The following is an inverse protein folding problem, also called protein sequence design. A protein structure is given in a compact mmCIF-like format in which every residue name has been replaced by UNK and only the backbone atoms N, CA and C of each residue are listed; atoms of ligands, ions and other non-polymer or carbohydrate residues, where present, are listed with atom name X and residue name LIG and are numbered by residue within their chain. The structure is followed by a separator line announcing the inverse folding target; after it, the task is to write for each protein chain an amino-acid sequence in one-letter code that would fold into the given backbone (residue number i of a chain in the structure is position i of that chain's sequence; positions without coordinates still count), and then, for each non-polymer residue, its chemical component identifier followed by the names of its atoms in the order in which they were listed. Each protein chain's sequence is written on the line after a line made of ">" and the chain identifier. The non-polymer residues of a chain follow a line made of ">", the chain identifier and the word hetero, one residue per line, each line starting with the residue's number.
data_IF_656395871252
#
_entry.id   IF_656395871252
#
_cell.length_a   1.000
_cell.length_b   1.000
_cell.length_c   1.000
_cell.angle_alpha   90.00
_cell.angle_beta   90.00
_cell.angle_gamma   90.00
#
_symmetry.space_group_name_H-M   'P 1'
#
loop_
_entity.id
_entity.type
_entity.pdbx_description
1 polymer ?
#
# COMPACT_ATOMS: atom_id res chain seq x y z
N UNK A 1 -17.73 17.53 -63.99
CA UNK A 1 -18.28 16.89 -62.83
C UNK A 1 -17.54 16.96 -61.49
N UNK A 2 -17.07 17.31 -60.85
CA UNK A 2 -16.30 17.98 -59.86
C UNK A 2 -16.23 17.29 -58.46
N UNK A 3 -15.51 16.37 -58.27
CA UNK A 3 -15.67 15.79 -56.76
C UNK A 3 -14.41 16.19 -55.72
N UNK A 4 -15.00 16.87 -54.95
CA UNK A 4 -14.29 17.22 -53.84
C UNK A 4 -13.82 16.71 -52.69
N UNK A 5 -12.61 16.75 -52.38
CA UNK A 5 -11.93 16.48 -51.17
C UNK A 5 -12.27 16.82 -49.50
N UNK A 6 -12.83 16.72 -48.66
CA UNK A 6 -12.76 17.06 -47.51
C UNK A 6 -11.52 17.66 -46.19
N UNK A 7 -11.38 18.84 -46.75
CA UNK A 7 -10.56 19.25 -45.72
C UNK A 7 -10.46 18.95 -44.23
N UNK A 8 -9.10 18.50 -44.00
CA UNK A 8 -8.91 18.24 -42.34
C UNK A 8 -8.87 19.63 -41.07
N UNK A 9 -10.37 19.47 -40.31
CA UNK A 9 -9.88 21.14 -39.31
C UNK A 9 -8.89 20.65 -38.22
N UNK A 10 -8.20 21.31 -38.30
CA UNK A 10 -7.35 21.28 -37.11
C UNK A 10 -7.50 21.76 -35.85
N UNK A 11 -7.94 21.04 -34.58
CA UNK A 11 -8.54 21.84 -33.11
C UNK A 11 -7.74 22.28 -32.57
N UNK A 12 -7.66 23.50 -32.22
CA UNK A 12 -6.87 24.07 -31.67
C UNK A 12 -6.47 23.66 -29.95
N UNK A 13 -5.51 23.41 -29.35
CA UNK A 13 -5.10 23.30 -28.25
C UNK A 13 -5.09 24.46 -26.94
N UNK A 14 -5.97 24.57 -25.96
CA UNK A 14 -5.22 25.55 -25.22
C UNK A 14 -4.23 25.27 -24.60
N UNK A 15 -3.39 26.53 -24.68
CA UNK A 15 -1.79 26.92 -24.00
C UNK A 15 -2.50 27.10 -22.15
N UNK A 16 -2.21 26.11 -21.57
CA UNK A 16 -2.25 26.81 -20.13
C UNK A 16 -0.95 27.67 -19.29
N UNK A 17 -1.17 28.33 -19.03
CA UNK A 17 -0.07 29.27 -18.59
C UNK A 17 -0.17 29.41 -17.04
N UNK A 18 0.68 29.11 -16.16
CA UNK A 18 0.63 29.29 -15.09
C UNK A 18 1.45 30.37 -14.62
N UNK A 19 0.88 31.48 -13.83
CA UNK A 19 1.56 32.45 -13.06
C UNK A 19 1.58 31.46 -11.61
N UNK A 20 3.20 31.70 -10.88
CA UNK A 20 3.51 31.62 -9.71
C UNK A 20 3.64 33.06 -9.41
N UNK A 21 2.73 33.64 -8.28
CA UNK A 21 3.04 34.47 -7.58
C UNK A 21 3.38 34.27 -5.97
N UNK A 22 4.38 34.51 -5.37
CA UNK A 22 5.18 34.19 -4.06
C UNK A 22 3.98 34.88 -3.35
N UNK A 23 3.72 34.53 -2.17
CA UNK A 23 4.14 35.36 -0.87
C UNK A 23 4.07 34.16 0.62
N UNK A 24 5.16 34.54 1.50
CA UNK A 24 5.30 34.12 2.55
C UNK A 24 4.52 34.63 3.92
N UNK A 25 4.41 33.96 4.80
CA UNK A 25 4.63 34.32 6.47
C UNK A 25 4.18 33.49 6.85
N UNK A 26 5.09 33.32 8.50
CA UNK A 26 5.26 33.00 9.48
C UNK A 26 4.14 33.33 10.22
N UNK A 27 3.21 32.55 11.40
CA UNK A 27 3.61 33.14 12.76
C UNK A 27 3.39 32.12 13.67
N UNK A 28 4.37 31.83 14.50
CA UNK A 28 4.35 30.99 15.85
C UNK A 28 3.55 31.94 17.12
N UNK A 29 2.85 30.90 17.86
CA UNK A 29 3.26 31.52 19.28
C UNK A 29 2.46 30.01 19.87
N UNK A 30 2.74 29.93 21.14
CA UNK A 30 2.30 29.07 22.36
C UNK A 30 1.41 29.23 22.87
N UNK A 31 0.88 27.97 23.59
CA UNK A 31 0.03 27.70 24.74
C UNK A 31 -0.11 28.38 25.81
N UNK A 32 -1.17 28.38 26.52
CA UNK A 32 -1.80 28.51 27.93
C UNK A 32 -2.46 27.24 28.33
N UNK A 33 -2.06 26.98 29.42
CA UNK A 33 -3.06 25.98 30.32
C UNK A 33 -4.15 27.30 31.39
N UNK A 34 -4.85 26.64 31.62
CA UNK A 34 -6.14 26.94 32.87
C UNK A 34 -7.07 26.49 33.20
N UNK A 35 -7.07 25.49 34.24
CA UNK A 35 -8.27 24.91 34.69
C UNK A 35 -9.55 25.86 35.41
N UNK A 36 -10.60 25.29 35.91
CA UNK A 36 -11.26 25.23 36.92
C UNK A 36 -12.74 25.14 36.30
N UNK A 37 -14.01 23.71 36.55
CA UNK A 37 -13.66 23.57 38.09
C UNK A 37 -15.03 23.25 38.33
N UNK A 38 -15.96 22.48 37.82
CA UNK A 38 -17.39 22.19 38.48
C UNK A 38 -17.11 20.73 38.88
N UNK A 39 -17.69 20.81 40.39
CA UNK A 39 -17.86 19.43 40.82
C UNK A 39 -19.19 18.55 40.49
N UNK A 40 -18.87 17.01 40.55
CA UNK A 40 -20.24 16.29 40.49
C UNK A 40 -20.00 15.42 41.36
N UNK A 41 -20.67 14.54 42.01
CA UNK A 41 -20.14 13.69 43.16
C UNK A 41 -20.01 12.39 43.02
N UNK A 42 -19.20 12.19 44.09
CA UNK A 42 -18.25 10.92 44.17
C UNK A 42 -19.48 9.71 44.37
N UNK A 43 -19.04 8.32 43.25
CA UNK A 43 -19.17 6.67 44.33
C UNK A 43 -18.24 6.13 44.23
N UNK A 44 -17.73 5.69 45.56
CA UNK A 44 -16.35 5.09 46.40
C UNK A 44 -16.99 3.54 45.73
N UNK A 45 -16.22 3.33 45.06
CA UNK A 45 -15.79 1.44 44.72
C UNK A 45 -14.82 1.09 45.25
N UNK A 46 -15.26 -0.01 45.97
CA UNK A 46 -14.39 -0.48 47.35
C UNK A 46 -13.41 -1.47 46.44
N UNK A 47 -11.85 -1.27 46.30
CA UNK A 47 -11.12 -2.40 45.93
C UNK A 47 -11.17 -3.35 46.30
N UNK A 48 -11.34 -4.70 45.67
CA UNK A 48 -11.49 -6.55 46.40
C UNK A 48 -10.54 -6.90 45.97
N UNK A 49 -9.19 -7.46 46.65
CA UNK A 49 -8.13 -8.13 46.03
C UNK A 49 -8.73 -9.24 46.45
N UNK A 50 -9.04 -10.03 44.85
CA UNK A 50 -9.23 -11.80 44.92
C UNK A 50 -7.36 -12.35 44.62
N UNK A 51 -7.46 -12.79 45.92
CA UNK A 51 -6.22 -14.06 45.57
C UNK A 51 -6.80 -15.15 44.76
N UNK A 52 -6.28 -15.78 43.68
CA UNK A 52 -6.90 -16.81 43.41
C UNK A 52 -5.62 -18.07 44.12
N UNK A 53 -6.41 -19.04 44.70
CA UNK A 53 -5.14 -19.85 45.65
C UNK A 53 -4.38 -20.81 44.34
N UNK A 54 -3.35 -20.86 44.40
CA UNK A 54 -2.59 -22.01 44.18
C UNK A 54 -2.72 -22.87 44.89
N UNK A 55 -3.10 -24.29 44.44
CA UNK A 55 -2.61 -25.57 44.74
C UNK A 55 -3.62 -26.30 44.03
N UNK A 56 -3.46 -26.94 42.93
CA UNK A 56 -4.25 -28.40 42.23
C UNK A 56 -3.52 -28.72 40.94
N UNK A 57 -2.10 -28.88 41.08
CA UNK A 57 -1.22 -29.81 39.97
C UNK A 57 -0.19 -30.69 41.14
N UNK A 58 -0.49 -31.53 41.31
CA UNK A 58 0.31 -32.35 41.74
C UNK A 58 -0.32 -33.91 41.01
N UNK A 59 0.34 -34.57 40.07
CA UNK A 59 0.59 -35.99 40.15
C UNK A 59 0.18 -36.28 38.18
N UNK A 60 1.15 -36.50 37.31
CA UNK A 60 1.52 -37.33 36.61
C UNK A 60 3.11 -37.15 36.58
N UNK A 61 4.43 -37.72 37.29
CA UNK A 61 5.46 -38.20 37.04
C UNK A 61 5.33 -39.78 36.20
N UNK A 62 5.62 -39.38 34.85
CA UNK A 62 5.43 -40.57 34.00
C UNK A 62 6.27 -40.37 32.72
N UNK A 63 8.00 -40.82 32.70
CA UNK A 63 8.41 -40.75 31.96
C UNK A 63 8.83 -39.55 30.67
N UNK A 64 10.16 -39.44 30.53
CA UNK A 64 10.56 -39.11 29.53
C UNK A 64 9.72 -37.87 28.03
N UNK A 65 9.73 -36.88 28.00
CA UNK A 65 9.54 -35.94 27.05
C UNK A 65 10.17 -34.92 27.37
N UNK A 66 11.25 -34.91 26.54
CA UNK A 66 12.19 -33.65 26.00
C UNK A 66 11.91 -32.77 25.59
N UNK A 67 10.78 -31.78 26.17
CA UNK A 67 10.32 -30.71 25.61
C UNK A 67 11.44 -29.94 24.98
N UNK A 68 11.41 -30.08 22.97
CA UNK A 68 11.86 -29.90 22.20
C UNK A 68 11.53 -28.40 22.58
N UNK A 69 11.79 -26.87 23.13
CA UNK A 69 11.00 -25.83 22.66
C UNK A 69 12.06 -25.35 22.37
N UNK A 70 11.70 -24.99 20.95
CA UNK A 70 13.25 -23.85 20.16
C UNK A 70 13.31 -22.92 20.65
N UNK A 71 14.72 -23.05 20.80
CA UNK A 71 15.34 -22.31 21.78
C UNK A 71 15.90 -20.97 21.04
N UNK A 72 15.09 -20.35 20.24
CA UNK A 72 14.98 -18.86 20.04
C UNK A 72 13.94 -18.35 19.12
N UNK A 73 13.74 -17.49 19.39
CA UNK A 73 12.34 -16.63 19.03
C UNK A 73 13.16 -16.18 17.66
N UNK A 74 12.79 -16.09 16.20
CA UNK A 74 12.83 -15.95 15.80
C UNK A 74 13.32 -14.56 15.49
N UNK A 75 14.46 -14.48 15.15
CA UNK A 75 14.89 -12.58 15.35
C UNK A 75 14.51 -12.15 14.44
N UNK A 76 13.84 -10.77 14.96
CA UNK A 76 13.54 -9.72 14.32
C UNK A 76 13.84 -9.53 13.47
N UNK A 77 13.32 -9.94 12.21
CA UNK A 77 13.87 -9.63 10.66
C UNK A 77 13.79 -8.02 10.85
N UNK A 78 14.73 -7.31 10.58
CA UNK A 78 15.08 -5.53 10.25
C UNK A 78 14.19 -5.92 8.82
N UNK A 79 12.98 -5.30 9.13
CA UNK A 79 12.11 -4.99 7.85
C UNK A 79 12.84 -4.00 7.67
N UNK A 80 13.72 -4.02 6.19
CA UNK A 80 13.81 -2.77 5.22
C UNK A 80 13.41 -2.12 4.79
N UNK A 81 12.54 -0.89 5.11
CA UNK A 81 11.99 0.39 4.87
C UNK A 81 11.96 0.66 3.72
N UNK A 82 11.15 0.43 2.89
CA UNK A 82 11.38 0.95 1.51
C UNK A 82 11.90 2.27 1.07
N UNK A 83 12.31 2.91 0.15
CA UNK A 83 12.79 4.34 -0.22
C UNK A 83 12.94 4.42 -1.47
N UNK A 84 12.72 5.87 -2.23
CA UNK A 84 13.07 6.07 -3.50
C UNK A 84 14.50 6.42 -4.13
N UNK A 85 15.31 6.01 -3.47
CA UNK A 85 16.62 5.86 -4.22
C UNK A 85 17.58 4.39 -4.70
N UNK A 86 16.43 3.35 -4.82
CA UNK A 86 16.32 2.64 -5.58
C UNK A 86 15.19 1.75 -5.69
N UNK A 87 15.38 0.90 -7.03
CA UNK A 87 14.42 0.13 -7.63
C UNK A 87 14.44 -1.53 -6.15
N UNK A 88 13.09 -1.93 -5.73
CA UNK A 88 13.13 -2.56 -4.93
C UNK A 88 12.54 -4.09 -5.38
N UNK A 89 13.03 -5.22 -4.12
CA UNK A 89 12.20 -6.38 -5.14
C UNK A 89 10.08 -6.62 -4.60
N UNK A 90 9.62 -7.47 -5.28
CA UNK A 90 8.30 -7.72 -5.11
C UNK A 90 8.09 -7.79 -3.35
N UNK A 91 8.63 -8.58 -2.53
CA UNK A 91 8.57 -8.29 -1.17
C UNK A 91 8.73 -7.14 -0.25
N UNK A 92 9.66 -6.26 -0.63
CA UNK A 92 9.64 -4.96 -0.01
C UNK A 92 8.92 -4.13 -0.30
N UNK A 93 8.30 -4.52 -1.81
CA UNK A 93 7.21 -3.43 -2.19
C UNK A 93 5.61 -4.37 -1.37
N UNK A 94 5.54 -5.30 -0.91
CA UNK A 94 4.58 -5.75 -0.44
C UNK A 94 4.29 -5.40 1.16
N UNK A 95 5.88 -5.66 1.52
CA UNK A 95 6.08 -5.35 2.72
C UNK A 95 5.53 -3.63 3.54
N UNK A 96 5.96 -2.55 2.31
CA UNK A 96 6.05 -1.36 2.07
C UNK A 96 4.09 -0.70 2.42
N UNK A 97 3.40 -1.98 1.32
CA UNK A 97 1.72 -1.98 1.47
C UNK A 97 0.94 -1.95 2.94
N UNK A 98 1.59 -3.43 3.61
CA UNK A 98 1.12 -4.19 4.47
C UNK A 98 1.73 -2.80 5.85
N UNK A 99 3.19 -2.40 5.80
CA UNK A 99 3.15 -0.92 6.74
C UNK A 99 1.95 0.43 6.42
N UNK A 100 1.67 0.61 5.07
CA UNK A 100 1.06 1.67 5.26
C UNK A 100 -0.63 1.58 5.61
N UNK A 101 -1.12 0.10 5.38
CA UNK A 101 -2.25 -0.26 6.07
C UNK A 101 -2.13 -0.16 7.97
N UNK A 102 -0.64 -0.94 8.20
CA UNK A 102 -0.72 -1.04 9.30
C UNK A 102 -0.89 0.39 10.73
N UNK A 103 -0.20 0.85 9.58
CA UNK A 103 0.10 2.68 10.40
C UNK A 103 -0.64 3.80 9.79
N UNK A 104 -1.83 3.67 8.85
CA UNK A 104 -2.62 4.31 8.42
C UNK A 104 -3.70 3.83 8.00
N UNK A 105 -4.59 2.55 9.10
CA UNK A 105 -5.62 1.59 9.29
C UNK A 105 -6.88 2.30 8.55
N UNK A 106 -7.00 3.53 9.42
CA UNK A 106 -8.53 4.38 8.89
C UNK A 106 -8.86 4.68 7.67
N UNK A 107 -7.56 4.80 6.82
CA UNK A 107 -7.50 5.34 5.14
C UNK A 107 -7.60 4.23 4.54
N UNK A 108 -5.99 2.95 5.04
CA UNK A 108 -5.66 2.53 4.22
C UNK A 108 -5.92 0.61 4.52
N UNK A 109 -6.41 0.30 3.21
CA UNK A 109 -7.09 -1.50 3.51
C UNK A 109 -5.72 -1.92 2.24
N UNK A 110 -5.09 -3.22 2.76
CA UNK A 110 -4.82 -4.03 1.23
C UNK A 110 -5.06 -5.27 1.39
N UNK A 111 -5.50 -5.50 0.17
CA UNK A 111 -6.30 -6.83 -0.39
C UNK A 111 -5.62 -7.29 -1.40
N UNK A 112 -5.83 -8.76 -1.24
CA UNK A 112 -5.18 -9.71 -3.08
C UNK A 112 -6.72 -9.49 -3.90
N UNK A 113 -6.16 -8.57 -5.48
CA UNK A 113 -7.17 -9.01 -6.21
C UNK A 113 -7.21 -10.15 -7.24
N UNK A 114 -6.14 -11.05 -6.69
CA UNK A 114 -6.11 -12.48 -7.63
C UNK A 114 -4.75 -13.08 -7.22
N UNK A 115 -4.62 -14.43 -7.93
CA UNK A 115 -3.03 -14.67 -7.62
C UNK A 115 -2.76 -14.87 -9.62
N UNK A 116 -1.29 -14.45 -9.70
CA UNK A 116 -0.25 -14.81 -10.88
C UNK A 116 -0.89 -16.31 -11.45
N UNK A 117 -0.05 -16.57 -12.69
CA UNK A 117 0.34 -17.69 -12.73
C UNK A 117 0.91 -18.75 -11.89
N UNK A 118 1.77 -18.32 -11.22
CA UNK A 118 3.16 -18.74 -10.33
C UNK A 118 2.20 -18.65 -8.83
N UNK A 119 1.12 -18.25 -9.06
CA UNK A 119 0.66 -18.23 -7.85
C UNK A 119 0.66 -17.62 -5.92
N UNK A 120 1.46 -16.18 -6.93
CA UNK A 120 1.87 -14.60 -6.13
C UNK A 120 0.66 -14.12 -6.15
N UNK A 121 0.37 -13.34 -4.98
CA UNK A 121 -0.62 -12.69 -4.51
C UNK A 121 -0.37 -11.36 -5.58
N UNK A 122 -1.68 -11.06 -6.20
CA UNK A 122 -1.73 -8.91 -6.66
C UNK A 122 -2.45 -8.19 -5.93
N UNK A 123 -1.47 -7.77 -4.94
CA UNK A 123 -1.67 -7.17 -4.05
C UNK A 123 -2.43 -5.79 -4.57
N UNK A 124 -3.50 -4.94 -3.41
CA UNK A 124 -4.19 -3.56 -4.26
C UNK A 124 -3.92 -2.70 -2.73
N UNK A 125 -3.73 -1.45 -2.99
CA UNK A 125 -3.86 -0.58 -1.41
C UNK A 125 -4.62 0.12 -1.98
N UNK A 126 -5.98 0.06 -1.57
CA UNK A 126 -6.90 1.34 -1.09
C UNK A 126 -6.76 2.08 -0.63
N UNK A 127 -6.68 3.69 -0.92
CA UNK A 127 -7.00 4.91 0.52
C UNK A 127 -7.91 5.27 -0.59
N UNK A 128 -8.53 5.73 0.89
CA UNK A 128 -9.83 6.39 1.06
C UNK A 128 -10.71 6.91 2.03
N UNK A 129 -11.14 8.17 2.45
CA UNK A 129 -12.06 8.93 3.68
C UNK A 129 -13.47 7.43 4.24
N UNK A 130 -13.54 6.87 3.44
CA UNK A 130 -14.91 6.31 2.96
C UNK A 130 -15.97 6.72 3.03
N UNK A 131 -16.19 7.91 2.45
CA UNK A 131 -17.28 8.53 1.95
C UNK A 131 -18.08 7.58 0.42
N UNK A 132 -19.26 7.53 1.02
CA UNK A 132 -19.94 6.15 -0.50
C UNK A 132 -20.15 7.14 -1.45
N UNK A 133 -19.68 8.51 -2.04
CA UNK A 133 -20.07 9.35 -2.89
C UNK A 133 -18.59 9.20 -3.61
N UNK A 134 -17.53 9.27 -3.34
CA UNK A 134 -16.14 9.07 -3.89
C UNK A 134 -16.26 8.41 -4.89
N UNK A 135 -15.89 9.37 -6.26
CA UNK A 135 -15.35 8.29 -7.41
C UNK A 135 -14.18 7.25 -7.24
N UNK A 136 -14.18 6.60 -7.79
CA UNK A 136 -13.03 5.48 -8.16
C UNK A 136 -11.66 5.81 -8.81
N UNK A 137 -10.49 5.76 -8.37
CA UNK A 137 -9.95 5.87 -9.03
C UNK A 137 -8.57 4.89 -8.97
N UNK A 138 -8.01 4.19 -10.25
CA UNK A 138 -7.49 2.97 -10.41
C UNK A 138 -6.15 3.47 -10.94
N UNK A 139 -5.20 3.35 -10.40
CA UNK A 139 -3.59 3.00 -11.21
C UNK A 139 -3.07 1.93 -10.68
N UNK A 140 -2.29 1.71 -11.82
CA UNK A 140 -1.72 0.36 -11.93
C UNK A 140 -0.14 0.63 -12.14
N UNK A 141 0.76 -0.46 -12.01
CA UNK A 141 2.36 -0.13 -12.68
C UNK A 141 2.80 -1.79 -12.65
N UNK A 142 3.64 -1.77 -13.54
CA UNK A 142 4.07 -2.85 -14.02
C UNK A 142 3.59 -3.79 -14.47
N UNK A 143 2.60 -3.62 -15.38
CA UNK A 143 2.16 -4.74 -16.60
C UNK A 143 3.19 -5.33 -17.11
N UNK A 144 4.26 -4.32 -17.89
CA UNK A 144 5.52 -4.77 -17.84
C UNK A 144 6.33 -5.02 -16.91
N UNK A 145 6.94 -6.46 -16.67
CA UNK A 145 7.56 -6.46 -15.42
C UNK A 145 9.07 -5.77 -15.98
N UNK A 146 9.84 -5.04 -17.00
CA UNK A 146 10.96 -4.60 -17.03
C UNK A 146 10.81 -2.84 -16.75
N UNK A 147 9.90 -2.41 -16.46
CA UNK A 147 9.27 -1.11 -16.62
C UNK A 147 9.70 -0.70 -15.08
N UNK A 148 10.74 -0.95 -14.35
CA UNK A 148 10.43 -0.86 -13.02
C UNK A 148 10.35 0.99 -12.58
N UNK A 149 10.46 1.78 -13.10
CA UNK A 149 10.18 3.39 -12.65
C UNK A 149 8.36 3.31 -12.21
N UNK A 150 8.11 2.51 -13.24
CA UNK A 150 6.96 2.66 -12.92
C UNK A 150 6.01 2.44 -11.61
N UNK A 151 6.60 1.28 -10.74
CA UNK A 151 6.12 0.87 -9.60
C UNK A 151 7.09 2.10 -8.71
N UNK A 152 8.31 1.98 -8.76
CA UNK A 152 8.51 3.19 -7.75
C UNK A 152 7.65 4.56 -8.04
N UNK A 153 7.19 5.25 -8.82
CA UNK A 153 6.48 6.38 -8.97
C UNK A 153 5.03 6.05 -8.42
N UNK A 154 4.55 4.85 -8.51
CA UNK A 154 3.33 4.60 -7.80
C UNK A 154 3.38 4.34 -6.68
N UNK A 155 4.34 3.78 -6.15
CA UNK A 155 4.15 3.33 -4.60
C UNK A 155 4.69 4.92 -3.73
N UNK A 156 5.62 5.90 -4.61
CA UNK A 156 6.11 7.17 -4.16
C UNK A 156 4.43 7.79 -4.14
N UNK A 157 3.62 7.86 -4.90
CA UNK A 157 2.18 8.67 -4.48
C UNK A 157 1.21 8.02 -3.99
N UNK A 158 1.21 6.60 -3.89
CA UNK A 158 1.02 6.22 -2.18
C UNK A 158 1.19 6.78 -1.19
N UNK A 159 2.70 6.67 -1.16
CA UNK A 159 3.31 7.14 0.44
C UNK A 159 3.33 8.93 0.67
N UNK A 160 3.12 9.48 -0.95
CA UNK A 160 2.91 10.82 -0.53
C UNK A 160 1.31 10.83 0.01
N UNK A 161 0.47 10.42 -0.79
CA UNK A 161 -1.32 10.73 -0.19
C UNK A 161 -1.37 10.10 0.95
N UNK A 162 -1.30 8.96 1.42
CA UNK A 162 -1.17 8.42 3.08
C UNK A 162 -1.09 9.17 4.04
N UNK A 163 0.86 9.82 3.74
CA UNK A 163 1.68 10.63 4.89
C UNK A 163 0.80 12.23 5.26
N UNK A 164 0.41 12.89 3.83
CA UNK A 164 -0.03 14.08 3.43
C UNK A 164 -1.51 14.20 3.71
N UNK A 165 -2.44 12.74 3.86
CA UNK A 165 -3.96 12.87 3.67
C UNK A 165 -4.69 14.01 4.32
N UNK A 166 -4.46 14.28 5.28
CA UNK A 166 -5.14 15.27 6.04
C UNK A 166 -5.11 16.81 5.87
N UNK A 167 -4.06 16.95 5.01
CA UNK A 167 -2.95 18.24 4.69
C UNK A 167 -3.79 18.77 2.87
N UNK A 168 -3.75 17.29 2.19
CA UNK A 168 -4.47 17.56 0.76
C UNK A 168 -5.89 17.84 0.45
N UNK A 169 -6.24 18.53 -0.33
CA UNK A 169 -6.79 18.89 -0.62
C UNK A 169 -8.43 18.15 -0.75
N UNK A 170 -9.49 18.01 -0.70
CA UNK A 170 -10.38 17.43 -1.16
C UNK A 170 -10.70 16.92 -2.50
N UNK A 171 -10.38 17.91 -3.43
CA UNK A 171 -9.54 17.21 -5.06
C UNK A 171 -9.20 16.04 -5.11
N UNK A 172 -8.29 15.53 -3.94
CA UNK A 172 -7.80 14.17 -3.69
C UNK A 172 -8.33 13.50 -2.63
N UNK A 173 -8.14 14.39 -1.40
CA UNK A 173 -8.84 13.11 -0.58
C UNK A 173 -10.68 12.25 -0.20
N UNK A 174 -11.11 13.23 -1.38
CA UNK A 174 -12.97 12.53 -1.60
C UNK A 174 -12.52 11.82 -3.08
N UNK A 175 -11.78 10.74 -3.03
CA UNK A 175 -11.39 9.77 -4.03
C UNK A 175 -11.31 8.77 -3.40
N UNK A 176 -11.55 7.40 -4.16
CA UNK A 176 -11.09 5.95 -3.60
C UNK A 176 -10.16 5.92 -4.50
N UNK A 177 -8.41 5.96 -3.96
CA UNK A 177 -7.59 5.28 -5.17
C UNK A 177 -6.94 4.00 -4.29
N UNK A 178 -7.39 2.97 -5.80
CA UNK A 178 -7.15 1.67 -5.59
C UNK A 178 -5.93 1.76 -6.82
N UNK A 179 -4.84 1.17 -6.09
CA UNK A 179 -3.68 1.02 -6.22
C UNK A 179 -2.82 -0.24 -6.54
N UNK A 180 -2.35 -0.51 -7.82
CA UNK A 180 -1.75 -2.13 -8.09
C UNK A 180 0.10 -1.53 -8.31
N UNK A 181 1.02 -1.21 -7.16
CA UNK A 181 2.41 -1.15 -7.47
C UNK A 181 2.90 -2.03 -8.41
N UNK A 182 2.05 -3.79 -8.42
CA UNK A 182 2.81 -4.46 -9.30
C UNK A 182 1.91 -5.41 -10.13
N UNK A 183 1.16 -5.28 -10.83
CA UNK A 183 0.16 -5.88 -11.50
C UNK A 183 0.77 -7.36 -12.40
N UNK A 184 2.06 -7.54 -12.69
CA UNK A 184 2.83 -8.61 -13.08
C UNK A 184 3.64 -8.74 -11.88
N UNK A 185 3.12 -10.07 -10.79
CA UNK A 185 4.26 -10.11 -9.77
C UNK A 185 5.52 -11.38 -10.57
N UNK A 186 4.71 -12.39 -11.02
CA UNK A 186 5.53 -13.29 -11.64
C UNK A 186 6.83 -12.78 -12.13
N UNK A 187 6.23 -11.77 -13.48
CA UNK A 187 7.06 -11.37 -14.49
C UNK A 187 8.43 -10.48 -13.75
N UNK A 188 7.51 -9.53 -12.62
CA UNK A 188 8.55 -8.50 -12.02
C UNK A 188 9.75 -9.21 -11.18
N UNK A 189 9.01 -10.44 -10.84
CA UNK A 189 10.32 -11.20 -9.33
C UNK A 189 11.38 -11.56 -10.73
N UNK A 190 10.92 -12.46 -12.13
CA UNK A 190 11.90 -12.74 -12.99
C UNK A 190 12.78 -11.40 -13.28
N UNK A 191 12.66 -10.50 -13.71
CA UNK A 191 13.38 -9.25 -13.99
C UNK A 191 14.31 -8.92 -12.73
N UNK A 192 14.40 -10.05 -11.23
CA UNK A 192 14.83 -9.31 -10.39
C UNK A 192 16.12 -10.74 -10.31
N UNK A 193 15.69 -11.55 -10.73
CA UNK A 193 16.71 -12.99 -10.38
C UNK A 193 17.18 -13.71 -11.74
N UNK A 194 16.51 -13.60 -12.85
CA UNK A 194 16.85 -14.52 -14.09
C UNK A 194 16.96 -13.57 -15.39
N UNK A 195 16.36 -12.58 -15.71
CA UNK A 195 15.83 -11.48 -17.18
C UNK A 195 15.70 -10.31 -16.88
N UNK A 196 16.74 -9.30 -16.57
CA UNK A 196 16.34 -8.01 -16.05
C UNK A 196 15.08 -7.72 -17.43
N UNK A 197 15.30 -7.36 -18.73
CA UNK A 197 14.79 -7.50 -20.17
C UNK A 197 13.30 -8.04 -19.80
N UNK A 198 13.19 -8.63 -19.41
CA UNK A 198 11.41 -9.87 -19.25
C UNK A 198 10.28 -8.85 -19.12
N UNK A 199 9.64 -8.96 -20.23
CA UNK A 199 8.62 -7.82 -20.19
C UNK A 199 7.11 -8.48 -20.04
N UNK A 200 6.73 -9.74 -20.25
CA UNK A 200 5.75 -10.54 -20.29
C UNK A 200 5.35 -10.98 -18.80
N UNK A 201 4.32 -11.69 -18.69
CA UNK A 201 3.87 -12.76 -18.23
C UNK A 201 4.67 -13.99 -17.92
N UNK A 202 4.34 -14.92 -17.05
CA UNK A 202 5.47 -16.07 -17.17
C UNK A 202 3.95 -17.19 -17.51
N UNK A 203 3.15 -16.89 -17.72
CA UNK A 203 2.68 -18.27 -18.52
C UNK A 203 3.13 -19.44 -19.33
N UNK A 204 2.34 -20.43 -19.26
CA UNK A 204 3.78 -21.34 -19.81
C UNK A 204 2.79 -21.91 -21.16
N UNK A 205 3.10 -21.86 -22.54
CA UNK A 205 3.12 -22.31 -23.92
C UNK A 205 3.73 -23.57 -24.16
N UNK A 206 3.30 -24.61 -24.40
CA UNK A 206 3.40 -25.95 -24.91
C UNK A 206 4.78 -26.45 -23.80
N UNK A 207 4.47 -26.08 -22.32
CA UNK A 207 5.34 -26.82 -21.37
C UNK A 207 6.62 -25.59 -21.09
N UNK A 208 7.04 -24.75 -21.62
CA UNK A 208 7.85 -23.78 -21.25
C UNK A 208 7.17 -22.09 -21.08
N UNK A 209 8.24 -21.77 -20.55
CA UNK A 209 8.09 -19.88 -19.66
C UNK A 209 7.89 -19.44 -20.67
N UNK A 210 6.67 -19.04 -22.10
CA UNK A 210 6.99 -18.17 -23.30
C UNK A 210 6.60 -16.71 -22.47
N UNK A 211 5.49 -16.74 -21.85
CA UNK A 211 4.09 -15.75 -21.47
C UNK A 211 3.92 -14.85 -22.15
N UNK A 212 2.58 -14.49 -21.87
CA UNK A 212 2.01 -13.06 -22.74
C UNK A 212 1.85 -11.85 -22.83
N UNK A 213 2.10 -11.34 -23.32
CA UNK A 213 2.19 -9.18 -23.44
C UNK A 213 0.40 -9.06 -22.98
N UNK A 214 0.25 -8.57 -21.39
CA UNK A 214 -0.41 -8.18 -20.33
C UNK A 214 -1.30 -7.38 -21.28
N UNK A 215 -0.61 -6.29 -21.92
CA UNK A 215 -1.21 -5.25 -22.44
C UNK A 215 -1.71 -5.55 -23.47
N UNK A 216 -1.97 -6.42 -24.27
CA UNK A 216 -2.42 -7.25 -25.57
C UNK A 216 -3.74 -8.09 -25.74
N UNK A 217 -3.93 -8.34 -23.79
CA UNK A 217 -4.83 -9.38 -23.17
C UNK A 217 -6.06 -8.73 -22.54
N UNK A 218 -6.61 -7.32 -23.30
CA UNK A 218 -7.73 -6.92 -22.59
C UNK A 218 -9.00 -6.90 -24.21
N UNK A 219 -10.06 -7.00 -23.77
CA UNK A 219 -11.32 -6.90 -24.74
C UNK A 219 -12.23 -6.35 -24.38
#
# INVERSE_FOLDING_TARGET
>A
MESSLPQHVAVDQPKLHVLLSDQSSEDSNSAEKANNGTQTKFFRLRKSKELIPSLMFRRCLGKGIKQILPSELPGKRKVKLMNWKKFHKLNVIYSFMDELERDFPAICTVTSIGKSVEGRDIKMLKISNSKASNPAVWLDAAIHSREWISTAVVTYLADFIVRNFQKLSESITDNDWFIVPVLNPDGYVYTHTRDRMWRKNRAKHDGERVGVDLNRNFR
#
